data_IF_580604865448
#
_entry.id   IF_580604865448
#
_cell.length_a   1.000
_cell.length_b   1.000
_cell.length_c   1.000
_cell.angle_alpha   90.00
_cell.angle_beta   90.00
_cell.angle_gamma   90.00
#
_symmetry.space_group_name_H-M   'P 1'
#
loop_
_entity.id
_entity.type
_entity.pdbx_description
1 polymer ?
#
# COMPACT_ATOMS: atom_id res chain seq x y z
N UNK A 1 -3.54 7.48 3.32
CA UNK A 1 -3.93 7.08 2.36
C UNK A 1 -5.28 7.44 1.64
N UNK A 2 -4.86 7.39 0.34
CA UNK A 2 -5.97 7.93 -0.37
C UNK A 2 -7.49 6.53 -0.31
N UNK A 3 -8.72 7.33 0.30
CA UNK A 3 -9.62 6.48 0.74
C UNK A 3 -9.85 5.80 -0.92
N UNK A 4 -10.94 5.02 -1.55
CA UNK A 4 -11.46 4.55 -2.18
C UNK A 4 -12.61 5.76 -2.10
N UNK A 5 -12.98 6.26 -3.61
CA UNK A 5 -14.44 6.69 -3.27
C UNK A 5 -15.70 5.67 -3.53
N UNK A 6 -16.61 5.53 -2.55
CA UNK A 6 -17.45 4.38 -1.99
C UNK A 6 -18.70 5.48 -3.32
N UNK A 7 -18.85 3.83 -3.59
CA UNK A 7 -20.72 3.81 -4.42
C UNK A 7 -19.96 5.46 -5.43
N UNK A 8 -19.31 4.90 -6.09
CA UNK A 8 -18.90 5.45 -7.53
C UNK A 8 -19.54 4.88 -9.05
N UNK A 9 -20.63 5.29 -9.85
CA UNK A 9 -21.06 5.27 -10.59
C UNK A 9 -20.46 4.21 -11.40
N UNK A 10 -20.85 3.06 -12.21
CA UNK A 10 -20.27 2.45 -12.90
C UNK A 10 -20.07 3.19 -14.09
N UNK A 11 -19.08 3.08 -15.23
CA UNK A 11 -18.70 3.92 -16.21
C UNK A 11 -18.27 5.37 -15.29
N UNK A 12 -18.37 6.28 -14.55
CA UNK A 12 -18.05 7.54 -13.85
C UNK A 12 -16.16 7.56 -14.13
N UNK A 13 -15.88 8.80 -14.22
CA UNK A 13 -14.49 9.34 -13.55
C UNK A 13 -14.00 8.76 -12.42
N UNK A 14 -14.62 8.67 -11.22
CA UNK A 14 -14.58 8.45 -10.26
C UNK A 14 -14.33 6.46 -10.32
N UNK A 15 -15.14 5.66 -10.81
CA UNK A 15 -14.65 4.43 -10.51
C UNK A 15 -13.92 3.95 -11.81
N UNK A 16 -13.51 4.94 -12.70
CA UNK A 16 -12.02 4.92 -13.43
C UNK A 16 -11.01 5.29 -12.59
N UNK A 17 -11.09 6.09 -11.41
CA UNK A 17 -9.99 6.22 -10.65
C UNK A 17 -9.64 5.26 -9.40
N UNK A 18 -10.73 4.74 -9.02
CA UNK A 18 -10.74 3.55 -8.31
C UNK A 18 -10.24 2.49 -8.83
N UNK A 19 -10.24 2.27 -9.78
CA UNK A 19 -9.64 1.02 -10.52
C UNK A 19 -8.28 1.39 -11.05
N UNK A 20 -7.90 2.51 -11.11
CA UNK A 20 -6.44 2.74 -11.19
C UNK A 20 -5.84 2.52 -10.38
N UNK A 21 -5.79 3.52 -8.89
CA UNK A 21 -5.87 3.52 -7.89
C UNK A 21 -5.79 2.06 -6.45
N UNK A 22 -6.64 1.09 -7.05
CA UNK A 22 -6.51 -0.15 -6.73
C UNK A 22 -5.69 -0.82 -6.91
N UNK A 23 -5.11 -0.73 -8.20
CA UNK A 23 -4.14 -1.65 -9.03
C UNK A 23 -3.03 -0.97 -8.36
N UNK A 24 -2.61 0.27 -8.37
CA UNK A 24 -1.19 1.10 -7.74
C UNK A 24 -1.12 0.01 -6.51
N UNK A 25 -2.29 0.66 -5.71
CA UNK A 25 -2.32 -0.11 -4.42
C UNK A 25 -1.84 -1.67 -4.10
N UNK A 26 -2.46 -2.39 -4.85
CA UNK A 26 -1.76 -4.04 -5.19
C UNK A 26 -0.29 -4.02 -5.54
N UNK A 27 0.21 -2.77 -6.22
CA UNK A 27 1.18 -3.50 -6.86
C UNK A 27 2.44 -3.00 -5.62
N UNK A 28 2.18 -1.35 -4.85
CA UNK A 28 2.98 -1.44 -3.62
C UNK A 28 2.67 -2.35 -2.68
N UNK A 29 1.44 -2.65 -2.24
CA UNK A 29 1.30 -3.75 -1.21
C UNK A 29 2.66 -5.11 -1.85
N UNK A 30 2.39 -5.51 -2.62
CA UNK A 30 3.27 -6.60 -3.39
C UNK A 30 4.76 -6.32 -3.29
N UNK A 31 5.16 -5.31 -3.74
CA UNK A 31 6.63 -4.90 -3.36
C UNK A 31 7.07 -4.87 -2.13
N UNK A 32 5.95 -3.81 -1.75
CA UNK A 32 6.34 -4.05 0.58
C UNK A 32 6.47 -5.46 0.89
N UNK A 33 5.65 -6.85 0.05
CA UNK A 33 5.54 -7.67 0.98
C UNK A 33 6.98 -8.70 0.27
N UNK A 34 7.43 -8.73 -1.23
CA UNK A 34 9.38 -9.07 -1.16
C UNK A 34 9.84 -8.27 -0.87
N UNK A 35 9.85 -6.90 -0.29
CA UNK A 35 10.99 -6.44 0.58
C UNK A 35 11.03 -6.86 1.65
N UNK A 36 9.94 -6.82 2.60
CA UNK A 36 9.85 -7.50 4.01
C UNK A 36 10.79 -9.10 4.07
N UNK A 37 10.15 -10.01 2.82
CA UNK A 37 10.52 -11.72 2.89
C UNK A 37 12.44 -11.42 2.99
N UNK A 38 12.21 -10.60 2.07
CA UNK A 38 14.11 -10.54 1.61
C UNK A 38 15.09 -9.90 2.89
N UNK A 39 13.89 -8.52 3.76
CA UNK A 39 15.20 -8.14 4.61
C UNK A 39 14.15 -7.78 5.64
N UNK A 40 14.87 -8.85 6.67
CA UNK A 40 13.52 -8.62 8.04
C UNK A 40 14.21 -7.29 8.50
N UNK A 41 15.15 -6.32 8.24
CA UNK A 41 15.02 -5.06 8.78
C UNK A 41 13.97 -4.19 8.19
N UNK A 42 13.39 -4.49 7.61
CA UNK A 42 11.58 -4.02 7.32
C UNK A 42 10.80 -4.92 8.01
N UNK A 43 10.70 -5.39 8.40
CA UNK A 43 9.55 -6.34 9.55
C UNK A 43 8.75 -5.59 10.32
N UNK A 44 7.90 -5.69 10.97
CA UNK A 44 7.12 -5.18 11.80
C UNK A 44 7.16 -5.05 13.06
N UNK A 45 7.94 -6.16 13.12
CA UNK A 45 8.96 -6.36 14.92
C UNK A 45 9.91 -5.83 14.81
N UNK A 46 10.53 -5.20 14.01
CA UNK A 46 11.94 -4.93 13.45
C UNK A 46 11.69 -3.37 12.80
N UNK A 47 11.02 -2.78 13.54
CA UNK A 47 10.94 -1.16 12.98
C UNK A 47 11.78 -0.54 12.72
N UNK A 48 12.42 0.63 11.39
CA UNK A 48 13.32 1.11 11.70
C UNK A 48 13.14 2.28 12.85
N UNK A 49 13.87 2.41 13.72
CA UNK A 49 13.95 3.13 14.88
C UNK A 49 15.21 4.84 14.47
N UNK A 50 14.79 5.18 13.05
CA UNK A 50 15.03 6.14 12.08
C UNK A 50 14.54 7.33 12.08
N UNK A 51 15.04 8.55 12.32
CA UNK A 51 14.47 9.55 11.07
C UNK A 51 13.77 9.23 9.65
N UNK A 52 12.68 9.90 9.67
CA UNK A 52 12.24 9.46 7.88
C UNK A 52 13.13 9.30 6.57
N UNK A 53 14.31 10.81 6.52
CA UNK A 53 15.35 10.32 5.98
C UNK A 53 16.59 9.32 6.23
N UNK A 54 16.42 9.05 7.06
CA UNK A 54 17.59 7.64 6.81
C UNK A 54 16.71 6.51 6.82
N UNK A 55 15.52 5.93 7.43
CA UNK A 55 14.36 5.39 7.01
C UNK A 55 14.33 4.97 5.82
N UNK A 56 14.24 6.07 4.89
CA UNK A 56 14.25 6.20 3.24
C UNK A 56 15.46 5.80 2.62
N UNK A 57 16.53 6.19 3.29
CA UNK A 57 17.59 5.46 2.43
C UNK A 57 17.81 4.25 3.00
N UNK A 58 17.62 3.72 3.72
CA UNK A 58 17.68 2.12 4.14
C UNK A 58 16.35 1.86 3.17
N UNK A 59 15.32 1.54 2.85
CA UNK A 59 13.96 1.45 2.00
C UNK A 59 15.03 1.67 0.82
N UNK A 60 15.46 2.53 0.48
CA UNK A 60 16.12 2.26 -0.89
C UNK A 60 17.18 1.34 -1.13
N UNK A 61 17.75 1.31 -0.04
CA UNK A 61 19.24 0.48 -0.16
C UNK A 61 18.54 -1.22 0.13
N UNK A 62 17.68 -1.32 0.38
CA UNK A 62 17.00 -2.67 0.50
C UNK A 62 16.11 -2.82 -1.32
N UNK A 63 15.78 -2.31 -2.02
CA UNK A 63 15.24 -1.93 -3.57
C UNK A 63 16.40 -2.05 -4.06
N UNK A 64 17.47 -1.44 -3.97
CA UNK A 64 18.56 -1.75 -4.88
C UNK A 64 19.35 -3.22 -4.50
N UNK A 65 19.39 -3.78 -3.36
CA UNK A 65 20.16 -5.00 -2.96
C UNK A 65 18.73 -5.86 -3.87
N UNK A 66 17.47 -5.86 -3.46
CA UNK A 66 16.50 -6.98 -3.88
C UNK A 66 17.00 -6.90 -5.74
N UNK A 67 17.07 -5.89 -6.86
CA UNK A 67 17.18 -5.45 -7.82
C UNK A 67 18.35 -6.01 -8.59
N UNK A 68 19.34 -5.91 -8.03
CA UNK A 68 20.46 -7.09 -7.97
C UNK A 68 20.60 -8.38 -7.50
N UNK A 69 19.97 -8.88 -6.49
CA UNK A 69 19.17 -10.08 -6.28
C UNK A 69 18.46 -11.06 -7.34
N UNK A 70 18.20 -10.19 -7.86
CA UNK A 70 17.17 -10.84 -9.23
C UNK A 70 18.33 -10.72 -10.09
N UNK A 71 18.64 -9.42 -10.17
CA UNK A 71 19.87 -9.63 -11.69
C UNK A 71 20.69 -10.79 -11.74
N UNK A 72 20.98 -11.36 -10.68
CA UNK A 72 22.17 -12.31 -10.06
C UNK A 72 21.53 -13.76 -10.09
N UNK A 73 20.08 -13.80 -9.92
CA UNK A 73 19.11 -15.00 -9.50
C UNK A 73 19.69 -15.40 -8.26
N UNK A 74 20.07 -14.64 -7.28
CA UNK A 74 19.95 -15.28 -5.86
C UNK A 74 18.83 -15.68 -5.70
N UNK A 75 18.65 -16.38 -4.75
CA UNK A 75 17.35 -17.07 -4.34
C UNK A 75 16.47 -16.27 -3.10
N UNK A 76 15.72 -16.29 -2.99
CA UNK A 76 14.99 -15.51 -1.63
C UNK A 76 15.34 -16.37 -0.33
N UNK A 77 15.84 -15.43 0.32
CA UNK A 77 16.15 -16.11 2.29
C UNK A 77 14.79 -17.72 2.17
N UNK A 78 15.50 -18.30 2.31
CA UNK A 78 14.45 -19.80 3.23
C UNK A 78 14.42 -19.42 4.29
N UNK A 79 13.01 -19.06 4.74
CA UNK A 79 12.76 -18.80 6.26
C UNK A 79 12.68 -20.32 6.87
N UNK A 80 14.02 -20.62 7.11
CA UNK A 80 14.20 -22.01 8.18
C UNK A 80 13.88 -21.91 9.48
N UNK A 81 13.94 -20.56 10.15
CA UNK A 81 13.61 -20.46 11.11
C UNK A 81 12.63 -19.31 11.91
N UNK A 82 11.69 -19.56 12.02
CA UNK A 82 11.24 -18.26 13.22
C UNK A 82 9.68 -19.28 13.42
N UNK A 83 8.93 -18.95 14.04
CA UNK A 83 7.54 -19.28 14.65
C UNK A 83 6.48 -19.05 13.19
N UNK A 84 5.57 -19.42 12.96
CA UNK A 84 4.51 -19.20 12.05
C UNK A 84 3.72 -17.92 12.65
N UNK A 85 4.01 -16.67 12.49
CA UNK A 85 3.33 -15.32 12.68
C UNK A 85 2.99 -15.27 11.10
N UNK A 86 1.52 -15.60 11.48
CA UNK A 86 0.56 -14.87 10.14
C UNK A 86 0.84 -13.70 9.13
N UNK A 87 2.14 -14.17 8.50
CA UNK A 87 2.87 -13.08 7.48
C UNK A 87 1.37 -12.35 6.50
N UNK A 88 0.59 -11.43 6.97
CA UNK A 88 -0.10 -10.65 5.79
C UNK A 88 0.76 -10.46 4.72
N UNK A 89 1.39 -11.43 3.84
CA UNK A 89 2.39 -10.49 2.76
C UNK A 89 1.72 -9.63 1.88
N UNK A 90 0.21 -9.43 2.04
CA UNK A 90 -0.61 -8.97 1.48
C UNK A 90 -0.95 -8.89 0.12
N UNK A 91 -0.38 -10.12 -0.24
CA UNK A 91 -0.60 -11.20 -1.74
C UNK A 91 -2.15 -10.97 -1.52
N UNK A 92 -2.98 -10.72 -2.14
CA UNK A 92 -4.20 -11.57 -2.56
C UNK A 92 -3.97 -12.18 -3.30
N UNK A 93 -3.50 -13.71 -3.01
CA UNK A 93 -4.08 -14.33 -4.05
C UNK A 93 -5.47 -15.02 -4.46
N UNK A 94 -6.56 -14.13 -3.86
CA UNK A 94 -7.94 -14.56 -4.08
C UNK A 94 -8.21 -13.07 -4.75
N UNK A 95 -8.35 -13.09 -5.83
CA UNK A 95 -9.46 -12.41 -7.11
C UNK A 95 -10.57 -12.29 -6.58
N UNK A 96 -11.34 -10.80 -6.38
CA UNK A 96 -12.23 -10.23 -6.19
C UNK A 96 -12.97 -10.25 -4.63
N UNK A 97 -13.03 -9.99 -3.92
CA UNK A 97 -13.95 -9.32 -2.86
C UNK A 97 -14.00 -8.27 -2.34
N UNK A 98 -15.11 -7.43 -2.88
CA UNK A 98 -15.55 -5.79 -1.94
C UNK A 98 -15.33 -6.00 -0.52
N UNK A 99 -14.64 -5.72 0.18
CA UNK A 99 -14.62 -5.38 1.65
C UNK A 99 -15.11 -4.17 1.86
N UNK A 100 -16.62 -4.32 1.93
CA UNK A 100 -17.86 -3.11 2.81
C UNK A 100 -17.15 -3.23 4.26
N UNK A 101 -17.00 -2.49 4.77
CA UNK A 101 -17.06 -1.86 6.24
C UNK A 101 -17.84 -0.68 5.93
N UNK A 102 -18.85 -0.87 6.54
CA UNK A 102 -20.06 0.53 6.75
C UNK A 102 -19.63 0.80 8.16
N UNK A 103 -18.56 1.80 8.18
CA UNK A 103 -18.60 3.08 9.55
C UNK A 103 -19.28 4.05 9.48
N UNK A 104 -20.21 3.71 10.33
CA UNK A 104 -21.32 4.32 10.60
C UNK A 104 -20.69 6.48 10.72
N UNK A 105 -22.14 6.80 9.89
CA UNK A 105 -21.75 8.44 9.70
C UNK A 105 -22.04 9.46 10.83
N UNK A 106 -21.71 8.77 12.38
CA UNK A 106 -22.36 9.76 13.18
C UNK A 106 -20.96 10.48 13.76
N UNK A 107 -20.08 10.86 13.49
CA UNK A 107 -18.93 11.68 13.87
C UNK A 107 -18.27 12.89 13.05
N UNK A 108 -19.51 13.43 12.16
CA UNK A 108 -19.01 14.26 11.35
C UNK A 108 -18.97 16.12 11.78
N UNK A 109 -18.94 16.15 13.18
CA UNK A 109 -18.51 17.34 13.47
C UNK A 109 -17.35 17.89 14.08
N UNK A 110 -16.32 17.02 13.27
CA UNK A 110 -14.75 17.40 13.33
C UNK A 110 -13.87 16.92 12.16
N UNK A 111 -14.21 17.87 11.18
CA UNK A 111 -14.02 17.11 9.93
C UNK A 111 -12.16 17.22 9.91
N UNK A 112 -11.12 16.12 10.45
CA UNK A 112 -10.19 16.25 10.16
C UNK A 112 -9.17 17.55 9.29
N UNK A 113 -8.75 18.21 9.60
CA UNK A 113 -8.24 19.34 8.20
C UNK A 113 -7.34 18.23 7.21
N UNK A 114 -6.28 17.26 7.56
CA UNK A 114 -5.68 16.67 6.22
C UNK A 114 -6.79 15.70 5.64
N UNK A 115 -7.85 14.96 6.52
CA UNK A 115 -9.11 14.79 5.68
C UNK A 115 -9.42 15.16 4.54
N UNK A 116 -9.83 16.24 4.58
CA UNK A 116 -10.40 17.16 3.72
C UNK A 116 -9.51 17.71 2.36
N UNK A 117 -8.10 17.86 3.13
CA UNK A 117 -7.48 18.18 2.15
C UNK A 117 -6.76 17.06 1.04
N UNK A 118 -6.84 15.93 1.52
CA UNK A 118 -7.07 14.68 1.08
C UNK A 118 -7.91 14.17 -0.15
N UNK A 119 -9.24 14.44 0.45
CA UNK A 119 -10.10 14.52 -0.33
C UNK A 119 -10.31 15.52 -1.41
N UNK A 120 -9.75 17.01 -1.13
CA UNK A 120 -9.78 18.04 -1.98
C UNK A 120 -8.70 17.54 -3.12
N UNK A 121 -7.88 16.91 -2.71
CA UNK A 121 -6.45 16.62 -3.74
C UNK A 121 -6.60 15.69 -4.46
N UNK A 122 -7.83 14.61 -4.24
CA UNK A 122 -8.29 13.30 -4.79
C UNK A 122 -9.51 13.97 -6.04
N UNK A 123 -9.94 14.62 -5.69
CA UNK A 123 -11.31 15.19 -6.57
C UNK A 123 -10.34 16.19 -7.48
N UNK A 124 -9.04 16.66 -7.38
CA UNK A 124 -8.60 17.50 -8.24
C UNK A 124 -8.23 16.70 -9.15
N UNK A 125 -7.48 15.24 -8.94
CA UNK A 125 -6.85 14.13 -9.66
C UNK A 125 -8.13 13.88 -10.25
N UNK A 126 -9.13 13.30 -9.84
CA UNK A 126 -10.13 13.05 -10.88
C UNK A 126 -10.09 13.93 -12.23
N UNK A 127 -10.48 14.98 -11.55
CA UNK A 127 -11.03 16.23 -12.50
C UNK A 127 -9.92 16.32 -13.88
N UNK A 128 -8.92 15.86 -13.48
CA UNK A 128 -7.72 16.34 -14.59
C UNK A 128 -7.43 15.43 -15.21
N UNK A 129 -7.50 13.81 -14.39
CA UNK A 129 -6.96 13.00 -14.98
C UNK A 129 -7.49 11.65 -15.45
N UNK A 130 -8.80 11.75 -15.48
CA UNK A 130 -10.23 11.27 -15.62
C UNK A 130 -11.30 11.50 -16.06
N UNK A 131 -11.20 11.41 -17.04
CA UNK A 131 -12.54 11.89 -17.87
C UNK A 131 -13.91 10.85 -18.31
#
# INVERSE_FOLDING_TARGET
MMAPIIDAPENSPEAAYNKKQMKVRSLIKQCNGLLKMHFRCLLKHRVLHYSPPTASKIIYTCAVLHNICISKNVPMPLDLNDDIEEFDFGINVYTNNYEENNVSEMNIRRINPDLAAGRLKQRQIIRNYFS
#
